data_IF_330767506674
#
_entry.id   IF_330767506674
#
_cell.length_a   1.000
_cell.length_b   1.000
_cell.length_c   1.000
_cell.angle_alpha   90.00
_cell.angle_beta   90.00
_cell.angle_gamma   90.00
#
_symmetry.space_group_name_H-M   'P 1'
#
loop_
_entity.id
_entity.type
_entity.pdbx_description
1 polymer ?
#
# COMPACT_ATOMS: atom_id res chain seq x y z
N UNK A 1 -26.96 -6.92 -11.15
CA UNK A 1 -25.58 -5.90 -10.60
C UNK A 1 -25.52 -4.51 -10.35
N UNK A 2 -26.82 -3.14 -9.89
CA UNK A 2 -26.73 -2.07 -10.66
C UNK A 2 -25.33 -1.08 -10.23
N UNK A 3 -24.78 -1.06 -10.92
CA UNK A 3 -23.33 -0.29 -10.68
C UNK A 3 -23.82 1.09 -10.40
N UNK A 4 -23.19 1.58 -9.19
CA UNK A 4 -23.46 2.93 -8.91
C UNK A 4 -22.01 3.90 -9.55
N UNK A 5 -21.90 3.99 -11.22
CA UNK A 5 -20.87 4.38 -11.41
C UNK A 5 -19.95 4.98 -10.78
N UNK A 6 -20.35 6.48 -9.75
CA UNK A 6 -20.66 7.29 -9.63
C UNK A 6 -19.28 7.34 -7.90
N UNK A 7 -19.60 5.93 -7.43
CA UNK A 7 -18.72 5.54 -6.73
C UNK A 7 -16.88 5.49 -6.56
N UNK A 8 -16.74 5.21 -7.86
CA UNK A 8 -15.51 5.02 -8.73
C UNK A 8 -14.75 6.28 -8.23
N UNK A 9 -13.41 6.55 -8.48
CA UNK A 9 -12.45 7.20 -8.44
C UNK A 9 -11.59 6.83 -9.83
N UNK A 10 -10.79 7.53 -10.08
CA UNK A 10 -9.58 7.53 -10.57
C UNK A 10 -8.24 7.61 -10.38
N UNK A 11 -7.54 7.77 -9.65
CA UNK A 11 -6.72 7.75 -8.23
C UNK A 11 -6.81 7.67 -7.14
N UNK A 12 -5.75 7.08 -5.89
CA UNK A 12 -5.86 6.91 -4.77
C UNK A 12 -5.63 8.13 -4.44
N UNK A 13 -5.12 9.45 -4.52
CA UNK A 13 -5.47 10.50 -4.04
C UNK A 13 -6.63 11.28 -4.07
N UNK A 14 -7.62 11.16 -5.32
CA UNK A 14 -9.00 11.39 -5.36
C UNK A 14 -9.69 10.57 -4.46
N UNK A 15 -9.47 9.53 -4.26
CA UNK A 15 -10.47 8.26 -3.02
C UNK A 15 -9.99 8.85 -1.75
N UNK A 16 -8.92 9.21 -1.54
CA UNK A 16 -8.21 9.51 -0.04
C UNK A 16 -9.18 10.88 -0.11
N UNK A 17 -9.20 11.86 -0.40
CA UNK A 17 -9.46 13.25 -0.08
C UNK A 17 -11.17 13.32 -0.34
N UNK A 18 -11.53 11.72 -0.28
CA UNK A 18 -13.13 12.15 -0.95
C UNK A 18 -13.75 11.44 0.44
N UNK A 19 -13.14 10.41 1.34
CA UNK A 19 -12.77 10.19 2.44
C UNK A 19 -13.04 11.10 3.48
N UNK A 20 -11.85 11.88 2.97
CA UNK A 20 -11.74 13.22 4.17
C UNK A 20 -12.57 13.83 4.25
N UNK A 21 -13.63 14.64 2.99
CA UNK A 21 -14.53 15.66 2.56
C UNK A 21 -15.71 14.39 3.08
N UNK A 22 -16.10 12.95 2.93
CA UNK A 22 -17.21 12.51 3.17
C UNK A 22 -18.14 12.82 5.05
N UNK A 23 -17.23 12.72 5.83
CA UNK A 23 -17.84 12.96 7.21
C UNK A 23 -18.27 11.28 7.84
N UNK A 24 -17.48 10.38 7.03
CA UNK A 24 -17.57 9.16 7.55
C UNK A 24 -18.75 7.93 6.77
N UNK A 25 -19.54 9.17 5.49
CA UNK A 25 -20.58 8.64 4.47
C UNK A 25 -19.70 7.67 3.30
N UNK A 26 -18.34 7.81 3.07
CA UNK A 26 -17.53 7.53 1.99
C UNK A 26 -16.43 6.24 2.85
N UNK A 27 -16.55 5.18 2.42
CA UNK A 27 -15.45 4.47 2.51
C UNK A 27 -14.73 3.88 1.09
N UNK A 28 -13.39 3.69 1.89
CA UNK A 28 -12.49 3.71 0.18
C UNK A 28 -11.77 2.32 0.25
N UNK A 29 -11.86 1.55 -0.90
CA UNK A 29 -11.45 0.57 -0.83
C UNK A 29 -9.52 0.63 -1.80
N UNK A 30 -8.65 0.28 -1.14
CA UNK A 30 -7.15 0.19 -1.45
C UNK A 30 -6.30 -0.79 -1.11
N UNK A 31 -5.11 -0.82 -1.76
CA UNK A 31 -4.12 -1.86 -1.10
C UNK A 31 -3.51 -1.34 -0.14
N UNK A 32 -3.36 -2.54 1.10
CA UNK A 32 -2.85 -2.31 1.95
C UNK A 32 -1.47 -1.63 2.44
N UNK A 33 -0.77 -1.86 1.77
CA UNK A 33 0.67 -0.85 1.77
C UNK A 33 0.46 0.39 1.62
N UNK A 34 -0.18 0.84 0.64
CA UNK A 34 -0.96 2.33 0.59
C UNK A 34 -1.98 2.80 1.42
N UNK A 35 -2.63 2.11 1.59
CA UNK A 35 -3.51 2.20 3.30
C UNK A 35 -2.07 2.69 4.73
N UNK A 36 -1.86 1.64 5.15
CA UNK A 36 -0.83 1.52 5.86
C UNK A 36 0.35 3.01 5.83
N UNK A 37 0.33 3.29 4.19
CA UNK A 37 1.47 4.19 4.46
C UNK A 37 0.85 5.75 4.64
N UNK A 38 -0.56 5.71 4.21
CA UNK A 38 -1.34 7.26 3.92
C UNK A 38 -1.97 7.39 5.69
N UNK A 39 -1.57 6.42 6.22
CA UNK A 39 -2.09 6.64 8.05
C UNK A 39 -0.79 7.28 8.88
N UNK A 40 0.04 7.30 8.12
CA UNK A 40 1.17 7.97 8.57
C UNK A 40 1.68 8.40 8.23
N UNK A 41 0.83 9.44 7.68
CA UNK A 41 1.12 10.88 6.66
C UNK A 41 0.03 12.02 7.17
N UNK A 42 0.56 13.37 7.37
CA UNK A 42 -0.31 14.16 7.87
C UNK A 42 -1.56 14.23 6.76
N UNK A 43 -2.87 15.00 7.24
CA UNK A 43 -3.22 15.33 8.91
C UNK A 43 -3.67 14.05 9.85
N UNK A 44 -3.14 12.99 9.74
CA UNK A 44 -3.60 11.52 10.05
C UNK A 44 -4.65 11.23 10.50
N UNK A 45 -5.71 11.78 9.48
CA UNK A 45 -6.98 11.84 8.98
C UNK A 45 -8.28 10.51 9.17
N UNK A 46 -7.27 9.69 8.74
CA UNK A 46 -7.23 8.01 7.78
C UNK A 46 -7.25 6.72 9.16
N UNK A 47 -7.51 5.91 8.68
CA UNK A 47 -7.40 4.57 9.46
C UNK A 47 -7.89 3.91 8.31
N UNK A 48 -6.82 2.10 8.92
CA UNK A 48 -6.91 0.83 8.33
C UNK A 48 -8.23 0.19 9.12
N UNK A 49 -9.39 -0.16 9.19
CA UNK A 49 -9.94 -1.07 9.81
C UNK A 49 -10.57 -2.46 9.20
N UNK A 50 -10.24 -3.43 9.92
CA UNK A 50 -10.57 -4.64 9.53
C UNK A 50 -9.18 -5.41 9.28
N UNK A 51 -9.13 -6.82 7.97
CA UNK A 51 -8.16 -7.67 7.55
C UNK A 51 -8.51 -7.57 6.62
N UNK A 52 -7.65 -7.89 5.94
CA UNK A 52 -7.13 -7.90 4.51
C UNK A 52 -8.44 -8.67 3.67
N UNK A 53 -9.01 -7.89 2.68
CA UNK A 53 -9.91 -9.30 1.83
C UNK A 53 -9.18 -10.73 1.55
N UNK A 54 -7.44 -10.25 0.63
CA UNK A 54 -7.18 -10.97 0.29
C UNK A 54 -5.05 -11.05 0.74
N UNK A 55 -4.47 -12.06 -0.12
CA UNK A 55 -3.22 -12.10 -0.01
C UNK A 55 -2.70 -12.00 -1.43
N UNK A 56 -1.87 -10.45 -1.60
CA UNK A 56 -1.43 -10.78 -2.73
C UNK A 56 0.28 -10.00 -2.44
N UNK A 57 0.93 -9.80 -3.32
CA UNK A 57 2.24 -9.60 -2.91
C UNK A 57 2.92 -9.00 -4.43
N UNK A 58 3.57 -7.94 -4.60
CA UNK A 58 4.38 -7.13 -5.31
C UNK A 58 5.57 -8.36 -6.00
N UNK A 59 6.10 -8.47 -7.41
CA UNK A 59 7.06 -8.77 -7.57
C UNK A 59 8.00 -7.87 -8.90
N UNK A 60 9.45 -8.23 -8.89
CA UNK A 60 9.76 -7.83 -9.94
C UNK A 60 9.85 -8.30 -11.39
N UNK A 61 8.88 -7.72 -12.04
CA UNK A 61 8.69 -8.32 -13.60
C UNK A 61 10.05 -8.32 -14.74
N UNK A 62 10.00 -9.37 -15.40
CA UNK A 62 11.01 -9.73 -16.10
C UNK A 62 10.42 -10.03 -17.56
N UNK A 63 11.07 -9.60 -18.86
CA UNK A 63 10.58 -9.73 -19.96
C UNK A 63 10.98 -11.83 -20.18
N UNK A 64 9.76 -12.42 -20.58
CA UNK A 64 9.91 -13.87 -20.95
C UNK A 64 11.09 -13.68 -21.34
N UNK A 65 11.37 -14.98 -21.20
CA UNK A 65 13.17 -15.72 -21.60
C UNK A 65 14.22 -14.56 -21.04
N UNK A 66 14.13 -13.67 -20.17
CA UNK A 66 15.24 -12.88 -19.83
C UNK A 66 16.17 -13.75 -18.61
N UNK A 67 17.81 -13.61 -19.24
CA UNK A 67 18.60 -14.22 -18.19
C UNK A 67 18.72 -13.20 -17.01
N UNK A 68 17.97 -12.55 -16.75
CA UNK A 68 18.16 -11.81 -15.53
C UNK A 68 16.94 -12.50 -14.65
N UNK A 69 16.32 -13.00 -14.86
CA UNK A 69 14.62 -13.87 -13.42
C UNK A 69 15.23 -14.69 -12.69
N UNK A 70 16.26 -15.21 -13.04
CA UNK A 70 16.88 -16.05 -11.78
C UNK A 70 17.81 -15.54 -10.95
N UNK A 71 18.83 -14.56 -11.97
CA UNK A 71 19.52 -13.87 -10.68
C UNK A 71 18.98 -12.52 -10.11
N UNK A 72 17.60 -12.02 -10.45
CA UNK A 72 16.72 -11.13 -9.64
C UNK A 72 16.15 -12.21 -8.65
N UNK A 73 15.60 -13.04 -9.01
CA UNK A 73 14.88 -14.20 -7.81
C UNK A 73 15.50 -14.63 -6.92
N UNK A 74 17.02 -15.18 -7.30
CA UNK A 74 17.88 -15.38 -6.03
C UNK A 74 18.02 -13.79 -5.06
N UNK A 75 18.24 -13.00 -5.68
CA UNK A 75 18.94 -11.91 -4.92
C UNK A 75 17.65 -11.40 -4.28
N UNK A 76 16.41 -11.36 -4.42
CA UNK A 76 15.31 -11.03 -3.82
C UNK A 76 15.21 -11.87 -2.75
N UNK A 77 15.07 -13.21 -3.12
CA UNK A 77 14.95 -14.11 -1.87
C UNK A 77 16.80 -14.17 -0.93
N UNK A 78 17.69 -13.64 -1.00
CA UNK A 78 18.67 -13.28 -0.46
C UNK A 78 17.94 -12.04 0.69
N UNK A 79 17.65 -10.94 -0.23
CA UNK A 79 17.28 -9.31 0.61
C UNK A 79 16.14 -10.26 1.56
N UNK A 80 15.51 -11.36 1.64
CA UNK A 80 13.91 -11.31 2.36
C UNK A 80 14.80 -12.22 3.38
N UNK A 81 15.39 -12.79 3.02
CA UNK A 81 15.95 -14.16 4.03
C UNK A 81 17.00 -12.95 5.05
N UNK A 82 18.03 -12.04 4.71
CA UNK A 82 18.70 -11.56 5.55
C UNK A 82 17.73 -9.97 6.47
N UNK A 83 16.42 -10.07 6.04
CA UNK A 83 15.90 -9.20 6.67
C UNK A 83 15.83 -7.53 5.93
N UNK A 84 16.33 -7.78 4.99
CA UNK A 84 17.09 -6.75 4.77
C UNK A 84 15.68 -5.66 3.88
N UNK A 85 14.72 -6.03 3.44
CA UNK A 85 13.66 -6.20 2.59
C UNK A 85 12.35 -5.36 4.23
N UNK A 86 12.70 -6.27 5.05
CA UNK A 86 11.44 -5.66 6.52
C UNK A 86 12.14 -4.62 6.99
N UNK A 87 13.45 -4.16 7.18
CA UNK A 87 14.37 -3.07 7.39
C UNK A 87 13.99 -1.88 6.51
N UNK A 88 13.85 -1.85 5.44
CA UNK A 88 13.06 -1.05 4.52
C UNK A 88 12.26 -0.66 4.43
N UNK A 89 11.09 -1.56 4.73
CA UNK A 89 9.72 -1.24 5.15
C UNK A 89 9.82 -0.69 6.20
N UNK A 90 10.24 -0.89 7.11
CA UNK A 90 10.09 0.33 8.47
C UNK A 90 10.46 1.30 8.48
N UNK A 91 12.18 1.42 7.61
CA UNK A 91 12.50 2.81 7.21
C UNK A 91 11.62 3.81 6.45
N UNK A 92 10.90 3.26 5.73
CA UNK A 92 10.00 3.87 4.69
C UNK A 92 8.61 4.00 5.76
N UNK A 93 7.76 2.97 5.81
CA UNK A 93 6.58 3.45 6.70
C UNK A 93 6.86 4.26 8.60
N UNK A 94 7.07 3.32 8.53
CA UNK A 94 7.01 3.78 10.27
C UNK A 94 8.09 4.64 10.71
N UNK A 95 9.48 4.65 10.81
CA UNK A 95 10.45 5.33 11.20
C UNK A 95 10.48 6.81 10.29
N UNK A 96 9.70 6.97 9.19
CA UNK A 96 9.12 8.45 8.41
C UNK A 96 8.24 8.52 8.85
N UNK A 97 7.36 8.40 9.53
CA UNK A 97 6.08 8.71 9.89
C UNK A 97 6.04 9.87 10.43
N UNK A 98 4.68 10.48 9.92
CA UNK A 98 4.72 12.14 10.27
C UNK A 98 3.38 12.10 11.22
N UNK A 99 3.25 11.36 11.41
CA UNK A 99 1.68 11.18 12.38
C UNK A 99 2.05 10.71 13.81
N UNK A 100 3.75 11.37 14.00
CA UNK A 100 4.20 10.39 15.36
C UNK A 100 3.52 11.96 16.21
N UNK A 101 2.51 11.76 16.96
CA UNK A 101 2.08 12.44 18.13
C UNK A 101 1.12 11.78 18.85
N UNK A 102 0.61 11.44 20.24
CA UNK A 102 1.42 11.71 21.57
C UNK A 102 2.24 11.16 22.40
#
# INVERSE_FOLDING_TARGET
MNSRKHVFVRTYEEGIQRVRESKGKYAFLMESTKNEYINERKPCDTMKVGRNLDAKGYGVATPVGSNLRDRLNLAVLTMLENGDLARLENKWWYDRSECKNG
#
